data_IF_027378815813
#
_entry.id   IF_027378815813
#
_cell.length_a   1.000
_cell.length_b   1.000
_cell.length_c   1.000
_cell.angle_alpha   90.00
_cell.angle_beta   90.00
_cell.angle_gamma   90.00
#
_symmetry.space_group_name_H-M   'P 1'
#
loop_
_entity.id
_entity.type
_entity.pdbx_description
1 polymer ?
#
# COMPACT_ATOMS: atom_id res chain seq x y z
N UNK A 1 -1.57 6.24 18.17
CA UNK A 1 -2.35 7.04 17.08
C UNK A 1 -2.85 8.49 17.03
N UNK A 2 -2.69 9.60 16.36
CA UNK A 2 -2.61 10.74 16.62
C UNK A 2 -3.47 11.41 15.21
N UNK A 3 -4.69 11.20 15.65
CA UNK A 3 -5.96 11.40 14.67
C UNK A 3 -5.78 13.07 13.98
N UNK A 4 -4.40 13.86 14.64
CA UNK A 4 -4.55 15.06 13.89
C UNK A 4 -4.11 15.54 12.72
N UNK A 5 -3.64 14.78 11.98
CA UNK A 5 -3.98 15.02 10.69
C UNK A 5 -4.93 15.03 9.42
N UNK A 6 -6.30 14.43 9.98
CA UNK A 6 -7.32 15.39 9.56
C UNK A 6 -8.07 14.27 8.84
N UNK A 7 -7.39 12.79 8.15
CA UNK A 7 -7.70 12.49 7.41
C UNK A 7 -8.57 11.15 7.63
N UNK A 8 -8.07 10.59 8.54
CA UNK A 8 -8.79 9.09 8.78
C UNK A 8 -10.37 9.54 10.15
N UNK A 9 -11.74 8.93 9.48
CA UNK A 9 -12.60 9.16 9.65
C UNK A 9 -13.20 7.94 10.79
N UNK A 10 -12.90 7.09 10.38
CA UNK A 10 -13.60 5.59 10.81
C UNK A 10 -12.06 4.56 11.08
N UNK A 11 -12.27 4.16 12.38
CA UNK A 11 -10.94 3.10 13.05
C UNK A 11 -11.49 1.83 13.04
N UNK A 12 -11.21 0.41 12.40
CA UNK A 12 -11.77 -1.08 12.99
C UNK A 12 -11.22 -1.45 13.49
N UNK A 13 -11.03 -2.45 14.63
CA UNK A 13 -10.59 -3.14 15.02
C UNK A 13 -11.22 -4.48 15.52
N UNK A 14 -10.76 -5.53 15.16
CA UNK A 14 -11.31 -7.08 15.99
C UNK A 14 -10.23 -7.57 17.00
N UNK A 15 -10.80 -8.10 17.96
CA UNK A 15 -10.22 -8.99 19.09
C UNK A 15 -10.91 -10.31 19.46
N UNK A 16 -10.03 -11.41 19.53
CA UNK A 16 -10.70 -12.74 20.04
C UNK A 16 -11.37 -12.33 21.41
N UNK A 17 -12.21 -12.56 21.73
CA UNK A 17 -13.22 -12.81 22.90
C UNK A 17 -12.38 -12.97 24.13
N UNK A 18 -11.60 -13.63 24.57
CA UNK A 18 -10.78 -14.21 25.40
C UNK A 18 -9.40 -12.95 25.63
N UNK A 19 -9.24 -12.53 24.77
CA UNK A 19 -7.85 -11.79 24.79
C UNK A 19 -8.60 -9.97 25.66
N UNK A 20 -8.70 -9.76 26.78
CA UNK A 20 -9.17 -9.11 27.40
C UNK A 20 -7.94 -8.05 27.48
N UNK A 21 -6.82 -8.51 27.40
CA UNK A 21 -5.81 -7.49 27.58
C UNK A 21 -5.65 -6.23 26.29
N UNK A 22 -5.96 -6.95 25.25
CA UNK A 22 -6.49 -6.35 23.78
C UNK A 22 -7.56 -5.37 23.89
N UNK A 23 -8.83 -5.93 24.47
CA UNK A 23 -10.01 -5.73 24.56
C UNK A 23 -9.67 -4.18 25.97
N UNK A 24 -9.30 -4.60 26.51
CA UNK A 24 -8.94 -3.13 27.89
C UNK A 24 -7.89 -1.86 26.92
N UNK A 25 -6.88 -2.39 25.93
CA UNK A 25 -6.12 -1.46 24.86
C UNK A 25 -7.32 -1.06 24.07
N UNK A 26 -8.17 -1.35 23.25
CA UNK A 26 -9.09 -1.03 22.60
C UNK A 26 -9.62 0.11 23.12
N UNK A 27 -10.30 -0.37 23.76
CA UNK A 27 -11.57 0.69 24.74
C UNK A 27 -10.71 1.69 25.29
N UNK A 28 -9.70 1.62 25.92
CA UNK A 28 -8.26 2.65 26.95
C UNK A 28 -8.45 4.21 25.52
N UNK A 29 -8.30 3.12 24.20
CA UNK A 29 -7.63 4.15 22.82
C UNK A 29 -9.20 5.04 21.94
N UNK A 30 -9.96 4.69 22.95
CA UNK A 30 -11.40 5.58 22.55
C UNK A 30 -12.29 4.80 21.42
N UNK A 31 -11.80 3.60 21.51
CA UNK A 31 -12.72 2.46 20.39
C UNK A 31 -14.00 2.42 21.32
N UNK A 32 -15.20 2.08 20.53
CA UNK A 32 -16.17 1.66 21.05
C UNK A 32 -16.56 0.34 20.50
N UNK A 33 -16.92 -0.74 21.09
CA UNK A 33 -17.79 -1.88 20.93
C UNK A 33 -18.95 -2.04 19.87
N UNK A 34 -19.11 -2.34 18.67
CA UNK A 34 -19.68 -2.43 17.81
C UNK A 34 -20.32 -3.46 17.85
N UNK A 35 -20.05 -4.91 17.82
CA UNK A 35 -20.59 -5.99 17.94
C UNK A 35 -19.91 -7.25 18.02
N UNK A 36 -20.33 -8.22 17.43
CA UNK A 36 -19.98 -9.55 17.00
C UNK A 36 -19.62 -10.08 15.89
N UNK A 37 -18.46 -10.13 15.37
CA UNK A 37 -18.14 -10.49 13.81
C UNK A 37 -17.63 -12.24 14.56
N UNK A 38 -17.31 -12.92 13.33
CA UNK A 38 -17.59 -14.29 13.28
C UNK A 38 -15.86 -14.89 12.14
N UNK A 39 -15.20 -15.16 12.54
CA UNK A 39 -14.32 -16.10 11.61
C UNK A 39 -14.68 -17.14 10.91
N UNK A 40 -13.98 -17.93 9.55
CA UNK A 40 -13.99 -18.72 8.94
C UNK A 40 -14.31 -19.71 9.74
N UNK A 41 -13.67 -19.93 10.59
CA UNK A 41 -13.84 -21.27 11.19
C UNK A 41 -14.87 -21.10 12.65
N UNK A 42 -15.30 -19.90 12.36
CA UNK A 42 -16.63 -19.73 13.17
C UNK A 42 -16.22 -19.37 14.82
N UNK A 43 -14.91 -19.10 14.84
CA UNK A 43 -14.49 -17.87 16.28
C UNK A 43 -15.28 -16.61 16.18
N UNK A 44 -16.09 -16.27 17.44
CA UNK A 44 -16.20 -15.02 17.93
C UNK A 44 -15.42 -13.98 18.07
N UNK A 45 -15.72 -12.87 17.40
CA UNK A 45 -14.48 -11.68 17.48
C UNK A 45 -15.14 -10.80 18.47
N UNK A 46 -14.62 -9.70 19.20
CA UNK A 46 -15.54 -8.03 19.26
C UNK A 46 -14.90 -7.54 18.25
N UNK A 47 -15.90 -6.89 17.27
CA UNK A 47 -15.54 -5.80 16.68
C UNK A 47 -15.85 -4.30 16.85
N UNK A 48 -14.93 -3.62 17.07
CA UNK A 48 -14.59 -1.89 17.96
C UNK A 48 -14.33 -1.18 16.61
N UNK A 49 -15.23 0.27 17.10
CA UNK A 49 -14.71 1.26 15.94
C UNK A 49 -14.63 2.44 16.99
N UNK A 50 -13.73 3.37 16.22
CA UNK A 50 -13.51 4.43 16.26
C UNK A 50 -13.67 5.74 15.60
N UNK A 51 -14.98 6.49 15.77
CA UNK A 51 -15.21 8.15 14.51
C UNK A 51 -14.51 8.46 14.45
N UNK A 52 -14.49 9.90 14.15
CA UNK A 52 -13.91 11.36 14.29
C UNK A 52 -15.35 11.85 13.65
N UNK A 53 -15.76 12.64 14.77
CA UNK A 53 -17.31 12.90 14.11
C UNK A 53 -17.13 14.46 13.93
N UNK A 54 -15.75 14.42 13.41
CA UNK A 54 -15.56 16.46 13.04
C UNK A 54 -15.39 16.43 11.58
N UNK A 55 -15.83 15.61 10.64
CA UNK A 55 -16.38 15.39 9.33
C UNK A 55 -17.23 14.47 8.61
N UNK A 56 -18.42 15.48 8.02
CA UNK A 56 -18.81 14.43 7.51
C UNK A 56 -18.61 13.99 6.22
N UNK A 57 -18.71 13.54 5.39
CA UNK A 57 -17.96 12.90 4.38
C UNK A 57 -19.04 13.47 3.43
N UNK A 58 -17.99 14.45 2.24
CA UNK A 58 -18.85 15.23 1.08
C UNK A 58 -18.93 13.74 0.42
N UNK A 59 -19.50 13.22 -0.29
CA UNK A 59 -19.26 12.71 -1.52
C UNK A 59 -18.82 13.26 -3.01
N UNK A 60 -17.52 12.89 -2.82
CA UNK A 60 -16.64 13.46 -3.88
C UNK A 60 -16.45 11.67 -4.87
N UNK A 61 -16.94 11.59 -5.87
CA UNK A 61 -16.59 10.74 -7.02
C UNK A 61 -14.42 11.51 -7.30
N UNK A 62 -13.78 10.20 -6.70
CA UNK A 62 -12.40 10.35 -6.93
C UNK A 62 -12.34 10.06 -8.26
N UNK A 63 -12.42 11.37 -8.74
CA UNK A 63 -11.20 11.50 -10.30
C UNK A 63 -10.04 11.11 -9.86
N UNK A 64 -9.49 10.49 -10.29
CA UNK A 64 -7.65 9.97 -10.43
C UNK A 64 -7.22 11.63 -10.82
N UNK A 65 -6.71 11.85 -9.95
CA UNK A 65 -5.73 13.27 -10.48
C UNK A 65 -4.56 12.97 -10.28
N UNK A 66 -4.34 12.70 -11.65
CA UNK A 66 -2.93 12.55 -11.93
C UNK A 66 -2.12 13.57 -11.20
N UNK A 67 -1.38 12.87 -10.01
CA UNK A 67 -0.64 14.04 -9.27
C UNK A 67 1.07 13.42 -9.24
N UNK A 68 1.26 14.38 -10.17
CA UNK A 68 2.80 14.42 -10.84
C UNK A 68 3.64 15.11 -9.19
N UNK A 69 4.35 14.14 -8.87
CA UNK A 69 5.37 14.46 -7.59
C UNK A 69 6.66 14.71 -8.16
N UNK A 70 7.22 16.11 -8.57
CA UNK A 70 8.35 16.35 -9.10
C UNK A 70 9.39 16.77 -8.04
N UNK A 71 10.66 15.77 -8.37
CA UNK A 71 12.23 15.50 -7.17
C UNK A 71 12.81 16.30 -8.22
N UNK A 72 13.80 17.05 -7.94
CA UNK A 72 15.29 17.36 -8.52
C UNK A 72 16.03 16.29 -7.75
N UNK A 73 16.92 15.11 -8.79
CA UNK A 73 17.95 14.94 -8.48
C UNK A 73 18.57 15.12 -8.23
N UNK A 74 19.60 15.88 -6.90
CA UNK A 74 20.92 16.80 -6.63
C UNK A 74 21.96 16.73 -7.11
N UNK A 75 22.04 15.05 -7.84
CA UNK A 75 23.22 14.66 -8.18
C UNK A 75 23.18 14.67 -10.13
N UNK A 76 22.30 14.61 -10.75
CA UNK A 76 22.17 14.74 -11.97
C UNK A 76 21.47 15.26 -12.59
N UNK A 77 20.70 16.64 -11.72
CA UNK A 77 19.76 17.74 -12.55
C UNK A 77 18.67 17.24 -12.87
N UNK A 78 18.59 15.99 -13.18
CA UNK A 78 17.68 15.41 -13.84
C UNK A 78 15.87 14.89 -13.19
N UNK A 79 14.82 14.97 -13.26
CA UNK A 79 13.79 14.94 -12.88
C UNK A 79 12.99 13.81 -12.73
N UNK A 80 12.90 13.44 -11.68
CA UNK A 80 11.69 11.80 -12.00
C UNK A 80 10.64 11.99 -11.26
N UNK A 81 9.48 11.82 -12.35
CA UNK A 81 8.08 11.78 -12.52
C UNK A 81 7.55 11.12 -11.84
N UNK A 82 6.91 10.81 -10.30
CA UNK A 82 5.73 9.49 -10.06
C UNK A 82 4.47 9.58 -10.71
N UNK A 83 4.22 8.54 -11.60
CA UNK A 83 2.78 8.68 -11.88
C UNK A 83 2.02 7.18 -11.79
N UNK A 84 0.54 7.16 -11.83
CA UNK A 84 0.41 6.05 -12.35
C UNK A 84 0.94 5.09 -13.37
N UNK A 85 0.67 4.29 -13.22
CA UNK A 85 1.23 3.09 -13.92
C UNK A 85 0.10 2.30 -14.42
N UNK A 86 0.67 2.26 -15.78
CA UNK A 86 -0.87 1.46 -16.81
C UNK A 86 -0.01 0.02 -17.42
N UNK A 87 -1.40 -0.83 -17.70
CA UNK A 87 -1.09 -1.76 -18.45
C UNK A 87 0.01 -2.06 -19.22
N UNK A 88 0.51 -1.02 -20.18
CA UNK A 88 1.76 -0.82 -21.31
C UNK A 88 3.23 -0.79 -20.89
N UNK A 89 2.84 -0.41 -19.24
CA UNK A 89 4.32 -0.51 -18.70
C UNK A 89 4.82 -1.95 -18.08
N UNK A 90 3.70 -2.83 -17.89
CA UNK A 90 3.90 -4.19 -17.35
C UNK A 90 5.74 -4.85 -17.88
N UNK A 91 5.73 -4.50 -19.10
CA UNK A 91 6.89 -5.29 -19.63
C UNK A 91 7.92 -4.75 -18.63
N UNK A 92 7.88 -3.01 -18.96
CA UNK A 92 9.39 -2.35 -18.42
C UNK A 92 9.25 -2.53 -16.50
N UNK A 93 8.32 -2.82 -16.25
CA UNK A 93 7.86 -2.83 -14.40
C UNK A 93 8.21 -4.20 -14.30
N UNK A 94 8.06 -5.47 -15.06
CA UNK A 94 8.44 -6.82 -14.77
C UNK A 94 9.96 -6.58 -15.52
N UNK A 95 10.78 -6.03 -16.40
CA UNK A 95 12.53 -6.08 -16.26
C UNK A 95 12.51 -5.66 -15.16
N UNK A 96 12.24 -4.66 -14.25
CA UNK A 96 12.90 -4.04 -12.91
C UNK A 96 12.00 -5.52 -11.83
N UNK A 97 11.50 -5.67 -11.90
CA UNK A 97 11.26 -7.28 -10.98
C UNK A 97 11.90 -8.51 -11.46
N UNK A 98 12.22 -9.16 -12.34
CA UNK A 98 12.91 -9.77 -12.19
C UNK A 98 14.73 -10.68 -12.46
N UNK A 99 14.93 -9.15 -11.81
CA UNK A 99 16.41 -9.59 -10.99
C UNK A 99 16.34 -9.98 -9.92
N UNK A 100 15.13 -9.41 -9.11
CA UNK A 100 14.88 -9.54 -7.42
C UNK A 100 14.33 -11.08 -7.26
N UNK A 101 13.47 -11.85 -8.02
CA UNK A 101 13.50 -13.21 -8.30
C UNK A 101 14.89 -14.01 -8.59
N UNK A 102 15.50 -13.60 -9.40
CA UNK A 102 16.42 -14.60 -9.97
C UNK A 102 17.85 -14.40 -8.92
N UNK A 103 17.75 -13.62 -8.63
CA UNK A 103 19.42 -13.21 -7.98
C UNK A 103 18.79 -12.53 -6.26
N UNK A 104 17.92 -12.20 -5.38
CA UNK A 104 18.03 -12.30 -4.60
C UNK A 104 16.56 -12.99 -3.72
N UNK A 105 16.56 -13.27 -2.48
CA UNK A 105 15.15 -13.84 -1.41
C UNK A 105 14.32 -12.72 -1.41
N UNK A 106 14.20 -11.50 -1.37
CA UNK A 106 13.43 -10.38 -1.51
C UNK A 106 12.13 -10.92 -2.07
N UNK A 107 11.67 -11.76 -2.91
CA UNK A 107 10.62 -11.72 -3.27
C UNK A 107 10.16 -13.32 -2.72
N UNK A 108 9.28 -14.07 -2.57
CA UNK A 108 8.52 -15.62 -2.61
C UNK A 108 8.05 -16.32 -3.87
N UNK A 109 8.85 -15.44 -4.92
CA UNK A 109 8.49 -16.32 -6.23
C UNK A 109 9.95 -16.94 -6.97
N UNK A 110 9.74 -18.11 -7.19
CA UNK A 110 10.72 -18.67 -7.60
C UNK A 110 11.25 -18.60 -9.45
N UNK A 111 10.27 -18.15 -10.20
CA UNK A 111 10.18 -18.08 -11.52
C UNK A 111 9.37 -16.39 -12.07
N UNK A 112 10.51 -15.84 -12.96
CA UNK A 112 9.79 -14.82 -13.59
C UNK A 112 8.76 -14.91 -14.25
N UNK A 113 7.11 -14.73 -13.64
CA UNK A 113 5.57 -14.54 -14.33
C UNK A 113 6.07 -14.02 -15.98
N UNK A 114 5.41 -14.84 -16.49
CA UNK A 114 5.34 -14.21 -17.82
C UNK A 114 4.38 -12.98 -17.67
N UNK A 115 4.98 -12.37 -19.06
CA UNK A 115 4.67 -11.03 -19.26
C UNK A 115 2.81 -10.81 -19.32
N UNK A 116 2.28 -11.80 -19.38
CA UNK A 116 0.62 -12.11 -20.15
C UNK A 116 0.35 -11.79 -18.31
N UNK A 117 0.61 -12.99 -17.58
CA UNK A 117 0.32 -13.05 -16.03
C UNK A 117 0.95 -11.96 -15.19
N UNK A 118 1.79 -11.57 -15.74
CA UNK A 118 1.86 -9.90 -15.02
C UNK A 118 1.27 -9.17 -15.17
N UNK A 119 0.87 -8.37 -16.51
CA UNK A 119 -0.20 -7.72 -16.67
C UNK A 119 -1.60 -8.15 -16.35
N UNK A 120 -2.15 -9.27 -15.90
CA UNK A 120 -3.04 -9.44 -15.23
C UNK A 120 -2.99 -9.16 -13.96
N UNK A 121 -2.14 -9.46 -13.72
CA UNK A 121 -1.91 -9.24 -12.07
C UNK A 121 -2.34 -7.78 -11.51
N UNK A 122 -1.23 -6.76 -12.60
CA UNK A 122 -1.49 -5.05 -12.63
C UNK A 122 -2.72 -4.79 -12.65
N UNK A 123 -2.75 -5.37 -13.47
CA UNK A 123 -4.58 -4.46 -13.82
C UNK A 123 -5.43 -5.03 -12.94
N UNK A 124 -5.59 -6.48 -12.20
CA UNK A 124 -6.61 -6.93 -10.75
C UNK A 124 -6.04 -5.30 -9.70
N UNK A 125 -5.02 -5.47 -9.65
CA UNK A 125 -4.30 -4.49 -8.56
C UNK A 125 -4.38 -2.79 -8.87
N UNK A 126 -4.84 -2.69 -9.93
CA UNK A 126 -5.51 -1.45 -11.11
C UNK A 126 -6.57 -0.92 -10.68
N UNK A 127 -7.39 -1.72 -10.32
CA UNK A 127 -9.08 -1.84 -10.55
C UNK A 127 -9.57 -1.35 -8.90
N UNK A 128 -8.76 -1.17 -7.50
CA UNK A 128 -8.65 -0.87 -6.33
C UNK A 128 -7.79 -0.08 -6.07
N UNK A 129 -6.56 -0.46 -5.73
CA UNK A 129 -5.39 0.13 -5.47
C UNK A 129 -4.78 0.84 -6.21
N UNK A 130 -3.65 1.74 -6.09
CA UNK A 130 -2.37 2.33 -6.75
C UNK A 130 -1.73 1.60 -6.94
N UNK A 131 -1.17 1.89 -8.08
CA UNK A 131 0.08 1.00 -8.83
C UNK A 131 0.76 2.34 -9.32
N UNK A 132 1.86 2.71 -9.10
CA UNK A 132 2.87 3.93 -9.32
C UNK A 132 4.08 3.40 -10.12
N UNK A 133 4.97 4.31 -10.93
CA UNK A 133 5.55 4.24 -11.40
C UNK A 133 6.37 5.31 -11.31
N UNK A 134 7.43 5.53 -11.09
CA UNK A 134 9.18 6.85 -11.17
C UNK A 134 9.42 7.06 -12.54
N UNK A 135 9.42 7.47 -12.88
CA UNK A 135 9.79 7.38 -14.33
C UNK A 135 11.39 8.73 -14.53
N UNK A 136 12.07 8.46 -15.35
CA UNK A 136 13.47 9.50 -15.36
C UNK A 136 13.63 9.52 -16.73
N UNK A 137 13.82 10.64 -17.67
CA UNK A 137 14.27 10.56 -19.02
C UNK A 137 13.72 9.58 -19.61
N UNK A 138 11.99 9.41 -19.49
CA UNK A 138 11.44 8.51 -20.55
C UNK A 138 11.58 6.63 -20.08
N UNK A 139 12.23 6.68 -18.85
CA UNK A 139 12.48 5.29 -18.25
C UNK A 139 11.85 4.71 -16.87
N UNK A 140 11.17 3.85 -16.85
CA UNK A 140 10.88 3.85 -15.48
C UNK A 140 12.03 3.30 -14.49
N UNK A 141 12.17 3.56 -13.40
CA UNK A 141 13.57 3.44 -12.47
C UNK A 141 13.15 2.78 -11.11
N UNK A 142 11.80 3.11 -10.79
CA UNK A 142 11.25 2.06 -10.08
C UNK A 142 9.46 1.80 -10.07
N UNK A 143 8.96 1.42 -9.17
CA UNK A 143 7.34 1.11 -8.83
C UNK A 143 7.31 0.95 -7.98
N UNK A 144 5.99 1.21 -7.11
CA UNK A 144 4.99 0.81 -5.87
C UNK A 144 3.75 0.48 -6.03
N UNK A 145 3.75 -0.44 -5.37
CA UNK A 145 1.98 -0.26 -5.47
C UNK A 145 1.15 -1.08 -4.35
N UNK A 146 -0.13 -1.08 -3.80
CA UNK A 146 -0.65 -1.87 -2.71
C UNK A 146 -1.56 -3.35 -2.81
N UNK A 147 -1.80 -3.85 -2.14
CA UNK A 147 -2.89 -4.88 -2.53
C UNK A 147 -3.65 -5.00 -1.09
N UNK A 148 -4.21 -6.28 -1.27
CA UNK A 148 -5.20 -6.42 0.10
C UNK A 148 -4.08 -7.14 0.91
N UNK A 149 -4.08 -7.02 1.93
CA UNK A 149 -3.48 -7.55 3.43
C UNK A 149 -4.12 -8.78 3.62
N UNK A 150 -5.45 -9.06 3.54
CA UNK A 150 -6.14 -10.15 3.37
C UNK A 150 -7.52 -10.05 2.84
N UNK A 151 -8.10 -11.01 2.21
CA UNK A 151 -9.28 -11.17 1.70
C UNK A 151 -10.53 -10.87 2.35
N UNK A 152 -10.28 -10.79 3.55
CA UNK A 152 -11.60 -10.09 3.90
C UNK A 152 -12.32 -8.87 4.53
N UNK A 153 -13.24 -8.80 4.60
CA UNK A 153 -13.86 -7.25 4.38
C UNK A 153 -13.41 -6.62 5.39
N UNK A 154 -13.42 -7.07 6.64
CA UNK A 154 -12.76 -6.12 7.72
C UNK A 154 -11.04 -5.57 7.32
N UNK A 155 -10.26 -6.43 6.81
CA UNK A 155 -9.42 -5.79 6.25
C UNK A 155 -8.84 -5.19 5.23
N UNK A 156 -10.29 -4.30 4.55
CA UNK A 156 -10.81 -3.43 3.92
C UNK A 156 -9.74 -1.71 3.59
N UNK A 157 -9.79 -1.97 5.14
CA UNK A 157 -8.54 -0.84 5.76
C UNK A 157 -7.27 -0.76 5.41
N UNK A 158 -6.49 -1.93 5.57
CA UNK A 158 -5.21 -2.34 5.40
C UNK A 158 -5.01 -2.86 4.49
N UNK A 159 -3.92 -2.44 3.51
CA UNK A 159 -2.95 -2.77 2.76
C UNK A 159 -1.28 -3.51 3.10
N UNK A 160 -1.12 -4.31 2.22
CA UNK A 160 0.37 -4.56 1.92
C UNK A 160 0.85 -3.55 0.39
N UNK A 161 1.88 -3.39 1.25
CA UNK A 161 2.87 -2.38 0.17
C UNK A 161 3.77 -3.14 -0.48
N UNK A 162 4.44 -3.32 -1.42
CA UNK A 162 5.60 -3.33 -2.13
C UNK A 162 6.10 -2.54 -2.90
N UNK A 163 7.07 -2.08 -2.76
CA UNK A 163 8.41 -1.39 -3.46
C UNK A 163 9.64 -1.69 -4.05
N UNK A 164 9.90 -1.38 -5.35
CA UNK A 164 10.91 -2.03 -6.02
C UNK A 164 11.96 -0.75 -7.25
N UNK A 165 13.05 -1.21 -7.24
CA UNK A 165 13.92 0.29 -7.79
C UNK A 165 14.92 -0.71 -8.75
N UNK A 166 14.89 -0.26 -9.91
CA UNK A 166 16.27 -0.57 -10.94
C UNK A 166 17.57 -0.86 -9.72
N UNK A 167 18.42 -2.11 -9.71
CA UNK A 167 19.28 -2.11 -9.53
C UNK A 167 20.91 -0.98 -9.30
N UNK A 168 20.96 -0.23 -10.62
CA UNK A 168 21.13 0.07 -11.39
C UNK A 168 21.07 2.15 -10.97
N UNK A 169 19.80 2.26 -9.93
CA UNK A 169 19.50 3.48 -9.59
C UNK A 169 19.40 3.42 -8.19
N UNK A 170 19.72 2.68 -7.54
CA UNK A 170 20.03 2.45 -5.80
C UNK A 170 20.48 3.79 -5.29
N UNK A 171 20.06 4.22 -3.83
CA UNK A 171 20.43 5.07 -3.23
C UNK A 171 20.32 6.96 -3.81
N UNK A 172 19.35 6.97 -4.54
CA UNK A 172 19.19 8.13 -5.50
C UNK A 172 17.36 8.86 -4.53
N UNK A 173 17.05 8.10 -3.48
CA UNK A 173 16.07 8.65 -3.20
C UNK A 173 14.61 8.39 -4.08
N UNK A 174 14.76 7.39 -4.89
CA UNK A 174 13.16 7.04 -5.71
C UNK A 174 12.20 6.31 -4.59
N UNK A 175 12.90 5.16 -3.91
CA UNK A 175 12.33 4.66 -2.94
C UNK A 175 11.22 5.28 -2.01
N UNK A 176 11.82 6.52 -1.14
CA UNK A 176 11.18 7.40 -0.31
C UNK A 176 9.87 7.97 -1.17
N UNK A 177 10.32 8.98 -2.22
CA UNK A 177 9.65 9.38 -3.29
C UNK A 177 8.23 8.74 -3.64
N UNK A 178 8.33 7.21 -4.03
CA UNK A 178 7.29 6.65 -4.19
C UNK A 178 6.61 6.04 -2.70
N UNK A 179 7.24 6.09 -2.08
CA UNK A 179 6.25 5.63 -0.54
C UNK A 179 5.90 7.23 -0.59
N UNK A 180 6.29 8.27 -0.28
CA UNK A 180 5.62 9.18 -0.12
C UNK A 180 3.94 9.72 -0.91
N UNK A 181 4.25 8.95 -2.59
CA UNK A 181 3.26 9.32 -3.09
C UNK A 181 2.67 8.36 -2.83
N UNK A 182 2.42 6.73 -2.34
CA UNK A 182 1.71 6.17 -2.22
C UNK A 182 0.87 6.02 -1.17
N UNK A 183 1.64 6.23 0.01
CA UNK A 183 0.74 6.80 0.90
C UNK A 183 -0.14 8.03 0.52
N UNK A 184 0.35 8.88 0.09
CA UNK A 184 -0.85 10.12 -0.02
C UNK A 184 -2.15 9.58 -0.84
N UNK A 185 -1.63 8.45 -1.72
CA UNK A 185 -3.01 7.99 -2.48
C UNK A 185 -3.97 6.86 -1.89
N UNK A 186 -3.42 6.26 -0.49
CA UNK A 186 -3.92 5.38 0.49
C UNK A 186 -4.61 6.39 1.28
N UNK A 187 -4.29 7.03 1.49
CA UNK A 187 -5.24 8.11 2.50
C UNK A 187 -6.02 8.44 1.94
N UNK A 188 -6.25 8.78 0.63
CA UNK A 188 -7.33 9.53 -0.28
C UNK A 188 -8.18 8.55 -0.33
N UNK A 189 -8.09 6.76 -0.03
CA UNK A 189 -8.78 5.50 0.16
C UNK A 189 -8.98 5.39 1.48
N UNK A 190 -8.75 6.07 2.24
CA UNK A 190 -9.29 5.78 3.89
C UNK A 190 -8.60 4.26 4.14
N UNK A 191 -7.45 4.02 3.55
CA UNK A 191 -6.42 2.92 3.44
C UNK A 191 -6.14 3.78 5.11
N UNK A 192 -5.94 2.79 6.45
CA UNK A 192 -5.39 3.29 7.65
C UNK A 192 -4.32 2.88 8.25
N UNK A 193 -3.94 1.28 7.50
CA UNK A 193 -2.87 0.75 8.03
C UNK A 193 -2.10 0.09 6.88
N UNK A 194 -0.80 0.37 6.21
CA UNK A 194 0.21 0.08 5.44
C UNK A 194 0.61 -1.05 5.74
N UNK A 195 1.31 -2.01 5.80
CA UNK A 195 2.21 -3.31 5.91
C UNK A 195 3.20 -3.64 4.54
N UNK A 196 4.41 -3.56 4.83
CA UNK A 196 5.67 -4.02 4.40
C UNK A 196 6.08 -5.33 4.80
N UNK A 197 6.60 -6.62 3.78
CA UNK A 197 7.13 -7.33 4.11
C UNK A 197 8.84 -7.12 3.85
N UNK A 198 9.55 -6.92 4.89
CA UNK A 198 11.06 -6.42 4.27
C UNK A 198 11.67 -7.52 4.86
N UNK A 199 12.74 -8.18 3.53
CA UNK A 199 13.61 -9.03 3.82
C UNK A 199 14.29 -8.60 4.53
N UNK A 200 15.22 -9.34 6.04
CA UNK A 200 15.97 -9.26 7.00
C UNK A 200 17.24 -9.65 5.79
N UNK A 201 18.38 -8.59 6.17
CA UNK A 201 19.39 -8.81 5.06
C UNK A 201 20.18 -9.96 5.66
N UNK A 202 20.94 -10.74 5.11
CA UNK A 202 21.66 -11.89 5.14
C UNK A 202 23.19 -11.39 5.92
N UNK A 203 23.33 -11.37 6.91
CA UNK A 203 24.64 -10.78 7.83
C UNK A 203 25.69 -11.89 7.07
#
# INVERSE_FOLDING_TARGET
LDFSSGKITHLRIDTHEDNEVMQHLILKNGFEKRGIIYTDDGSPRFAYEKTDETKTLGNSEAALVEKTVMSEDEATGSMVRIRIATPADAKEILDIYAPYIRETAVTFEYEVPTLTDFTQRMERTLAKYPYLAAEQDGRIIGYAYAGPLHDRSAYDWAVETSIYVRMDVKRQGIGELLYDALEEWLKNQNIVCANACVAYPDQ
#
